data_IF_881082193789
#
_entry.id   IF_881082193789
#
_cell.length_a   1.000
_cell.length_b   1.000
_cell.length_c   1.000
_cell.angle_alpha   90.00
_cell.angle_beta   90.00
_cell.angle_gamma   90.00
#
_symmetry.space_group_name_H-M   'P 1'
#
loop_
_entity.id
_entity.type
_entity.pdbx_description
1 polymer ?
#
# COMPACT_ATOMS: atom_id res chain seq x y z
N UNK A 1 12.03 -3.58 -13.62
CA UNK A 1 12.12 -2.14 -13.18
C UNK A 1 11.41 -2.43 -12.02
N UNK A 2 11.90 -1.06 -11.05
CA UNK A 2 10.70 -1.10 -9.86
C UNK A 2 9.52 0.06 -10.08
N UNK A 3 8.71 -0.87 -9.45
CA UNK A 3 7.56 0.38 -9.69
C UNK A 3 7.33 0.88 -8.41
N UNK A 4 7.19 2.49 -8.28
CA UNK A 4 6.82 3.22 -7.10
C UNK A 4 4.88 3.15 -7.08
N UNK A 5 4.93 2.72 -6.13
CA UNK A 5 3.70 2.55 -5.86
C UNK A 5 2.99 3.71 -4.82
N UNK A 6 2.00 4.16 -5.01
CA UNK A 6 0.89 5.12 -4.07
C UNK A 6 0.58 4.35 -2.76
N UNK A 7 0.96 5.26 -2.05
CA UNK A 7 0.60 4.36 -0.59
C UNK A 7 -0.30 6.28 0.22
N UNK A 8 -1.01 5.68 0.91
CA UNK A 8 -1.44 6.58 2.06
C UNK A 8 -0.36 6.03 3.52
N UNK A 9 0.11 7.09 4.43
CA UNK A 9 0.61 6.88 5.55
C UNK A 9 0.19 8.04 6.79
N UNK A 10 -1.20 7.21 7.89
CA UNK A 10 -0.96 7.47 8.93
C UNK A 10 -0.07 7.04 10.19
N UNK A 11 -0.80 8.14 11.34
CA UNK A 11 -0.10 8.15 13.00
C UNK A 11 1.69 7.96 12.39
N UNK A 12 2.21 7.18 13.76
CA UNK A 12 3.43 7.57 14.30
C UNK A 12 3.93 6.37 15.49
N UNK A 13 5.55 5.19 15.47
CA UNK A 13 5.42 4.64 15.95
C UNK A 13 5.91 3.14 15.07
N UNK A 14 6.22 2.30 15.39
CA UNK A 14 6.62 1.02 14.55
C UNK A 14 5.65 0.69 13.90
N UNK A 15 6.19 0.26 12.57
CA UNK A 15 5.62 0.24 10.85
C UNK A 15 4.89 -0.82 10.74
N UNK A 16 3.48 -0.47 10.45
CA UNK A 16 2.81 -1.36 9.96
C UNK A 16 1.98 -1.20 8.40
N UNK A 17 2.25 -2.57 7.66
CA UNK A 17 1.45 -2.33 6.08
C UNK A 17 0.29 -2.97 6.17
N UNK A 18 -0.59 -2.38 5.20
CA UNK A 18 -2.06 -3.37 5.43
C UNK A 18 -1.63 -3.40 3.70
N UNK A 19 -2.10 -5.21 3.25
CA UNK A 19 -2.29 -4.62 2.02
C UNK A 19 -3.76 -5.18 1.90
N UNK A 20 -4.25 -4.79 0.60
CA UNK A 20 -5.49 -5.00 0.41
C UNK A 20 -5.68 -6.02 -0.34
N UNK A 21 -6.74 -6.64 -0.97
CA UNK A 21 -7.74 -7.95 -1.72
C UNK A 21 -7.56 -8.01 -3.01
N UNK A 22 -8.55 -8.54 -3.77
CA UNK A 22 -8.80 -8.39 -4.84
C UNK A 22 -9.81 -7.11 -5.07
N UNK A 23 -9.77 -6.49 -6.48
CA UNK A 23 -10.36 -5.04 -6.81
C UNK A 23 -10.26 -3.92 -5.85
N UNK A 24 -9.31 -4.48 -4.73
CA UNK A 24 -9.20 -3.30 -3.39
C UNK A 24 -8.19 -2.37 -3.84
N UNK A 25 -7.92 -1.68 -2.86
CA UNK A 25 -7.21 -0.34 -3.04
C UNK A 25 -6.70 -0.27 -1.12
N UNK A 26 -5.27 0.40 -1.12
CA UNK A 26 -5.50 0.70 0.23
C UNK A 26 -6.24 1.48 1.40
N UNK A 27 -6.68 2.16 0.40
CA UNK A 27 -8.00 3.17 1.19
C UNK A 27 -9.07 2.56 1.67
N UNK A 28 -9.55 1.11 1.31
CA UNK A 28 -10.41 0.47 1.62
C UNK A 28 -10.10 -0.61 3.38
N UNK A 29 -8.58 0.05 4.09
CA UNK A 29 -8.77 -0.49 5.41
C UNK A 29 -8.40 0.93 6.18
N UNK A 30 -8.83 1.95 5.55
CA UNK A 30 -8.48 3.31 6.27
C UNK A 30 -9.33 3.48 7.85
N UNK A 31 -10.52 3.14 7.89
CA UNK A 31 -10.88 2.89 9.65
C UNK A 31 -10.19 2.16 10.27
N UNK A 32 -9.48 1.05 10.07
CA UNK A 32 -8.65 -0.08 10.59
C UNK A 32 -7.54 0.54 11.03
N UNK A 33 -6.98 1.61 9.84
CA UNK A 33 -5.76 1.95 9.63
C UNK A 33 -5.54 3.27 10.85
N UNK A 34 -6.86 4.16 11.05
CA UNK A 34 -6.84 4.94 11.72
C UNK A 34 -6.89 4.63 13.24
N UNK A 35 -7.57 3.40 13.90
CA UNK A 35 -7.56 2.79 14.79
C UNK A 35 -6.05 2.64 14.90
N UNK A 36 -5.20 2.12 14.52
CA UNK A 36 -3.97 1.38 14.55
C UNK A 36 -2.95 2.27 14.77
N UNK A 37 -3.62 4.01 13.83
CA UNK A 37 -2.83 4.89 13.88
C UNK A 37 -2.66 5.79 15.03
N UNK A 38 -3.10 5.40 16.52
CA UNK A 38 -2.98 5.76 17.91
C UNK A 38 -1.62 5.58 18.50
N UNK A 39 -1.22 4.26 18.11
CA UNK A 39 0.39 3.89 18.56
C UNK A 39 1.36 3.29 17.57
N UNK A 40 0.65 3.08 16.09
CA UNK A 40 1.87 2.57 15.02
C UNK A 40 1.86 3.81 14.38
N UNK A 41 2.34 3.68 12.89
CA UNK A 41 2.94 4.45 11.78
C UNK A 41 2.06 3.36 11.02
N UNK A 42 1.42 3.29 10.37
CA UNK A 42 0.08 2.76 8.87
C UNK A 42 0.35 3.05 7.72
N UNK A 43 1.08 2.25 7.18
CA UNK A 43 0.84 2.27 5.26
C UNK A 43 -0.03 1.30 5.02
N UNK A 44 -0.76 2.11 3.91
CA UNK A 44 -1.79 1.91 2.77
C UNK A 44 -1.75 1.45 1.91
N UNK A 45 -0.88 0.84 1.21
CA UNK A 45 0.12 0.49 -0.41
C UNK A 45 -1.52 0.52 -1.74
N UNK A 46 -1.48 1.12 -2.70
CA UNK A 46 -2.44 0.41 -3.60
C UNK A 46 -1.56 -0.39 -4.33
N UNK A 47 -1.92 -1.82 -4.51
CA UNK A 47 -0.74 -3.24 -5.40
C UNK A 47 -0.68 -2.21 -6.66
N UNK A 48 0.49 -2.67 -7.41
CA UNK A 48 0.51 -2.76 -9.04
C UNK A 48 -0.80 -2.74 -9.75
N UNK A 49 -0.91 -1.82 -10.30
CA UNK A 49 -2.61 -1.80 -11.55
C UNK A 49 -3.31 -1.54 -10.64
N UNK A 50 -3.68 -1.15 -9.13
CA UNK A 50 -4.90 -1.01 -8.58
C UNK A 50 -4.85 0.34 -7.99
N UNK A 51 -5.71 0.78 -7.26
CA UNK A 51 -6.30 2.28 -7.26
C UNK A 51 -5.34 3.69 -7.81
N UNK A 52 -4.71 3.72 -7.21
CA UNK A 52 -3.41 4.89 -7.64
C UNK A 52 -2.04 4.84 -7.77
N UNK A 53 -1.94 3.15 -7.85
CA UNK A 53 -0.88 3.15 -8.33
C UNK A 53 -0.58 3.11 -9.88
N UNK A 54 0.55 2.73 -10.15
CA UNK A 54 0.75 2.86 -12.19
C UNK A 54 0.53 1.49 -12.27
N UNK A 55 0.04 1.78 -13.89
CA UNK A 55 -0.76 0.71 -14.75
C UNK A 55 0.46 0.11 -15.25
N UNK A 56 1.03 -1.39 -15.16
CA UNK A 56 1.64 -1.87 -15.88
C UNK A 56 1.38 -2.94 -16.67
N UNK A 57 2.11 -3.16 -18.24
CA UNK A 57 1.86 -4.31 -18.96
C UNK A 57 2.17 -5.67 -18.51
N UNK A 58 2.97 -6.19 -17.46
CA UNK A 58 3.04 -7.13 -17.07
C UNK A 58 3.14 -7.04 -15.39
N UNK A 59 3.02 -8.00 -15.01
CA UNK A 59 2.72 -8.64 -13.75
C UNK A 59 2.98 -9.92 -13.13
N UNK A 60 3.74 -10.50 -13.79
CA UNK A 60 4.66 -11.27 -12.99
C UNK A 60 5.10 -11.50 -11.29
N UNK A 61 4.83 -12.20 -10.77
CA UNK A 61 5.00 -12.88 -9.44
C UNK A 61 6.25 -12.23 -9.10
N UNK A 62 7.45 -12.19 -9.49
CA UNK A 62 8.59 -11.81 -9.15
C UNK A 62 8.73 -10.00 -9.93
N UNK A 63 7.95 -9.48 -10.98
CA UNK A 63 7.40 -7.96 -10.93
C UNK A 63 7.06 -7.28 -9.71
N UNK A 64 5.68 -7.82 -8.55
CA UNK A 64 5.16 -7.45 -7.95
C UNK A 64 6.17 -7.20 -6.86
N UNK A 65 7.51 -7.39 -6.78
CA UNK A 65 8.67 -6.68 -5.81
C UNK A 65 8.79 -5.47 -5.96
N UNK A 66 7.88 -4.55 -4.74
CA UNK A 66 7.89 -3.18 -5.02
C UNK A 66 8.92 -2.43 -4.08
N UNK A 67 9.03 -1.40 -3.93
CA UNK A 67 9.45 -0.49 -2.61
C UNK A 67 8.77 0.72 -2.68
N UNK A 68 8.27 0.64 -1.63
CA UNK A 68 7.23 1.46 -0.60
C UNK A 68 8.45 3.13 -1.34
N UNK A 69 8.15 3.85 -2.11
CA UNK A 69 8.60 4.86 -2.28
C UNK A 69 8.72 5.59 -0.95
N UNK A 70 9.35 6.64 -0.10
CA UNK A 70 9.85 7.19 0.76
C UNK A 70 8.87 8.60 0.34
#
# INVERSE_FOLDING_TARGET
>A
MPLALAFEALGSGPPVVILHGLFGAGRNWTQFAQALAEDHRVYLPDARNHGASPWAESMSYMERRTTCAR
#
